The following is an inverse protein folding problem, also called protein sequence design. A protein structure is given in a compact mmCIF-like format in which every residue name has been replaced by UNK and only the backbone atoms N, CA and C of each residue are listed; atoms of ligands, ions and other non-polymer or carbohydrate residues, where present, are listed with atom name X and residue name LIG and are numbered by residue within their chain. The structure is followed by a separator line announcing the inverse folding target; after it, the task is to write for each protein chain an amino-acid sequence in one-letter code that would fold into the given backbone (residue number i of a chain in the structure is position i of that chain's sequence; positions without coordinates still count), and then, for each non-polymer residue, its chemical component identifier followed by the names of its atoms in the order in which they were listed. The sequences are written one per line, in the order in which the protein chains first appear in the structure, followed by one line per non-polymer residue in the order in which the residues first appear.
data_IF_287013283836
#
_entry.id   IF_287013283836
#
_cell.length_a   1.000
_cell.length_b   1.000
_cell.length_c   1.000
_cell.angle_alpha   90.00
_cell.angle_beta   90.00
_cell.angle_gamma   90.00
#
_symmetry.space_group_name_H-M   'P 1'
#
loop_
_entity.id
_entity.type
_entity.pdbx_description
1 polymer ?
#
# COMPACT_ATOMS: atom_id res chain seq x y z
N UNK A 1 -9.10 -10.72 -6.35
CA UNK A 1 -7.26 -11.05 -6.01
C UNK A 1 -7.25 -9.33 -5.01
N UNK A 2 -7.53 -8.56 -5.38
CA UNK A 2 -6.64 -7.20 -5.30
C UNK A 2 -7.55 -6.96 -3.69
N UNK A 3 -8.84 -7.17 -3.66
CA UNK A 3 -9.81 -6.70 -2.40
C UNK A 3 -9.06 -7.96 -1.21
N UNK A 4 -8.96 -8.91 -0.95
CA UNK A 4 -8.27 -9.79 -0.63
C UNK A 4 -6.71 -9.18 0.30
N UNK A 5 -5.51 -8.19 -0.70
CA UNK A 5 -4.69 -8.47 -0.24
C UNK A 5 -4.88 -7.36 0.51
N UNK A 6 -5.27 -6.13 -0.17
CA UNK A 6 -5.70 -4.77 0.58
C UNK A 6 -7.00 -5.02 2.02
N UNK A 7 -7.50 -5.77 1.87
CA UNK A 7 -8.16 -6.66 3.20
C UNK A 7 -7.24 -7.00 4.50
N UNK A 8 -6.27 -7.58 4.07
CA UNK A 8 -5.48 -8.15 5.11
C UNK A 8 -4.42 -7.41 5.51
N UNK A 9 -3.97 -6.70 4.70
CA UNK A 9 -3.46 -5.66 5.01
C UNK A 9 -4.42 -3.87 6.02
N UNK A 10 -5.39 -3.99 5.69
CA UNK A 10 -6.04 -2.94 6.73
C UNK A 10 -6.49 -3.70 7.56
N UNK A 11 -6.95 -4.85 7.80
CA UNK A 11 -7.38 -5.59 8.90
C UNK A 11 -6.06 -5.54 10.05
N UNK A 12 -4.76 -5.23 9.87
CA UNK A 12 -2.82 -5.58 10.73
C UNK A 12 -2.75 -4.17 10.42
N UNK A 13 -3.43 -2.87 10.18
CA UNK A 13 -3.08 -1.28 10.70
C UNK A 13 -3.57 -1.23 11.88
N UNK A 14 -3.02 -0.45 12.59
CA UNK A 14 -3.69 -0.15 13.98
C UNK A 14 -5.25 0.74 13.94
N UNK A 15 -5.50 0.52 14.36
CA UNK A 15 -7.30 1.74 14.13
C UNK A 15 -7.47 1.94 15.59
N UNK A 16 -6.31 2.47 16.17
CA UNK A 16 -6.63 3.59 17.73
C UNK A 16 -6.29 5.29 17.33
N UNK A 17 -7.78 5.53 17.63
CA UNK A 17 -7.72 6.96 18.01
C UNK A 17 -7.01 7.10 19.48
N UNK A 18 -6.66 8.87 19.56
CA UNK A 18 -6.09 9.16 20.93
C UNK A 18 -7.39 8.96 21.88
N UNK A 19 -8.53 8.55 22.02
CA UNK A 19 -9.81 8.47 22.62
C UNK A 19 -10.59 6.95 22.54
N UNK A 20 -9.28 6.12 22.32
CA UNK A 20 -10.48 4.54 22.29
C UNK A 20 -11.26 4.39 21.71
N UNK A 21 -11.69 5.02 20.75
CA UNK A 21 -12.82 5.04 20.03
C UNK A 21 -12.36 4.28 18.79
N UNK A 22 -12.86 3.13 18.32
CA UNK A 22 -12.29 2.00 16.77
C UNK A 22 -12.82 3.22 15.66
N UNK A 23 -12.21 3.99 15.31
CA UNK A 23 -12.48 4.60 13.80
C UNK A 23 -12.09 3.88 12.72
N UNK A 24 -13.60 3.93 12.09
CA UNK A 24 -13.15 2.71 10.58
C UNK A 24 -12.08 3.62 9.96
N UNK A 25 -11.40 2.99 9.39
CA UNK A 25 -10.23 3.46 8.32
C UNK A 25 -11.18 3.19 7.07
N UNK A 26 -11.18 4.65 6.28
CA UNK A 26 -12.28 4.82 4.71
C UNK A 26 -10.89 4.49 3.61
N UNK A 27 -11.17 3.70 2.41
CA UNK A 27 -9.61 3.07 1.60
C UNK A 27 -10.43 3.67 0.27
N UNK A 28 -9.55 4.38 -0.41
CA UNK A 28 -9.65 4.37 -1.54
C UNK A 28 -8.57 3.93 -2.51
N UNK A 29 -9.51 3.13 -3.73
CA UNK A 29 -8.62 2.94 -4.67
C UNK A 29 -8.77 3.18 -5.51
N UNK A 30 -7.46 3.63 -6.72
CA UNK A 30 -6.99 4.33 -7.95
C UNK A 30 -7.11 3.01 -8.93
N UNK A 31 -7.65 2.65 -9.90
CA UNK A 31 -7.67 1.31 -10.80
C UNK A 31 -7.53 1.74 -11.76
N UNK A 32 -7.06 1.30 -12.72
CA UNK A 32 -7.04 1.83 -14.28
C UNK A 32 -5.75 1.04 -15.22
N UNK A 33 -6.31 0.28 -16.32
CA UNK A 33 -5.33 -0.97 -16.67
C UNK A 33 -4.35 0.57 -17.90
N UNK A 34 -4.96 1.37 -18.10
CA UNK A 34 -4.33 2.16 -19.11
C UNK A 34 -3.48 3.50 -18.59
N UNK A 35 -1.88 3.21 -19.49
CA UNK A 35 -1.10 4.18 -18.35
C UNK A 35 -1.36 5.43 -18.96
N UNK A 36 -0.76 6.22 -17.90
CA UNK A 36 -0.79 7.94 -18.29
C UNK A 36 -1.93 8.34 -18.54
N UNK A 37 -2.92 7.93 -17.68
CA UNK A 37 -4.45 8.26 -17.32
C UNK A 37 -4.39 9.23 -15.98
N UNK A 38 -3.04 9.24 -14.91
CA UNK A 38 -3.52 10.34 -13.89
C UNK A 38 -3.61 9.61 -12.56
N UNK A 39 -3.35 8.27 -12.56
CA UNK A 39 -4.00 7.23 -11.19
C UNK A 39 -3.15 8.26 -10.23
N UNK A 40 -2.09 8.40 -10.83
CA UNK A 40 -0.39 8.56 -9.10
C UNK A 40 -0.55 10.07 -8.86
N UNK A 41 -1.32 10.65 -10.20
CA UNK A 41 -1.17 11.87 -9.96
C UNK A 41 -2.17 12.38 -8.67
N UNK A 42 -3.73 11.55 -9.22
CA UNK A 42 -4.71 11.72 -8.54
C UNK A 42 -4.71 11.38 -7.13
N UNK A 43 -4.19 10.03 -6.76
CA UNK A 43 -3.43 9.69 -5.67
C UNK A 43 -3.44 10.36 -4.58
N UNK A 44 -2.06 11.00 -5.54
CA UNK A 44 -1.18 12.03 -4.40
C UNK A 44 -1.96 13.31 -3.78
N UNK A 45 -2.75 13.82 -4.78
CA UNK A 45 -3.67 14.71 -4.58
C UNK A 45 -4.72 14.92 -3.43
N UNK A 46 -5.71 13.76 -3.78
CA UNK A 46 -6.86 13.48 -3.08
C UNK A 46 -5.62 13.06 -1.60
N UNK A 47 -4.63 12.41 -1.32
CA UNK A 47 -3.79 12.44 -0.17
C UNK A 47 -3.51 13.83 0.23
N UNK A 48 -2.96 14.62 -0.36
CA UNK A 48 -2.57 15.54 -0.08
C UNK A 48 -3.64 16.97 0.33
N UNK A 49 -4.75 16.44 -0.37
CA UNK A 49 -6.48 17.28 0.40
C UNK A 49 -6.86 16.48 1.97
N UNK A 50 -6.80 15.38 1.72
CA UNK A 50 -6.88 14.57 2.65
C UNK A 50 -6.13 15.04 4.05
N UNK A 51 -4.50 14.93 3.88
CA UNK A 51 -3.87 15.60 5.25
C UNK A 51 -4.04 17.11 5.35
N UNK A 52 -4.26 17.89 4.42
CA UNK A 52 -4.18 19.49 4.75
C UNK A 52 -5.94 19.27 5.53
N UNK A 53 -6.53 18.31 5.49
CA UNK A 53 -7.80 18.06 6.31
C UNK A 53 -8.03 18.01 7.69
N UNK A 54 -6.78 18.03 8.01
CA UNK A 54 -6.31 17.08 9.06
C UNK A 54 -6.28 15.64 9.48
N UNK A 55 -6.74 14.49 7.96
CA UNK A 55 -6.97 13.13 8.16
C UNK A 55 -5.24 12.61 8.21
N UNK A 56 -5.32 11.81 8.94
CA UNK A 56 -4.31 10.81 8.85
C UNK A 56 -4.50 9.76 7.39
N UNK A 57 -3.12 9.84 6.84
CA UNK A 57 -3.32 8.70 5.23
C UNK A 57 -2.10 8.35 4.75
N UNK A 58 -2.65 6.87 4.58
CA UNK A 58 -1.65 6.26 4.08
C UNK A 58 -1.73 6.19 2.78
N UNK A 59 -0.77 6.43 2.21
CA UNK A 59 -0.18 5.98 0.34
C UNK A 59 0.18 4.36 0.28
N UNK A 60 -0.48 3.79 -0.32
CA UNK A 60 0.14 2.82 -1.08
C UNK A 60 -0.30 2.49 -2.44
N UNK A 61 1.46 2.44 -2.29
CA UNK A 61 2.04 2.41 -3.85
C UNK A 61 2.38 1.12 -4.47
N UNK A 62 1.48 0.17 -5.32
CA UNK A 62 1.42 -1.31 -5.75
C UNK A 62 1.93 -0.92 -7.01
N UNK A 63 2.66 0.25 -7.84
CA UNK A 63 2.96 0.24 -9.11
C UNK A 63 4.28 -0.04 -9.22
N UNK A 64 4.40 -1.20 -9.71
CA UNK A 64 6.44 -1.27 -9.89
C UNK A 64 7.13 -0.32 -11.04
N UNK A 65 6.30 0.56 -11.23
CA UNK A 65 7.34 1.73 -11.94
C UNK A 65 7.56 2.78 -10.78
N UNK A 66 6.98 2.05 -9.21
CA UNK A 66 7.12 3.41 -8.40
C UNK A 66 7.20 4.82 -8.57
N UNK A 67 5.79 5.14 -9.08
CA UNK A 67 5.77 6.60 -9.54
C UNK A 67 5.40 7.87 -8.19
N UNK A 68 4.46 7.08 -7.29
CA UNK A 68 4.04 7.50 -6.44
C UNK A 68 5.01 7.69 -5.32
N UNK A 69 5.91 6.70 -4.97
CA UNK A 69 6.73 6.68 -4.38
C UNK A 69 8.14 7.73 -4.82
N UNK A 70 8.52 7.75 -6.08
CA UNK A 70 9.20 8.49 -6.34
C UNK A 70 9.04 10.13 -5.94
N UNK A 71 7.70 10.38 -6.08
CA UNK A 71 7.36 11.93 -5.73
C UNK A 71 7.44 12.51 -4.24
N UNK A 72 7.64 11.04 -3.50
CA UNK A 72 7.66 11.43 -1.98
C UNK A 72 9.29 10.94 -1.53
N UNK A 73 10.52 11.17 -2.26
CA UNK A 73 11.28 11.13 -2.53
C UNK A 73 11.96 10.26 -1.99
N UNK A 74 11.30 9.04 -2.15
CA UNK A 74 11.99 7.21 -1.57
C UNK A 74 12.26 6.48 -2.74
N UNK A 75 13.65 7.57 -3.43
CA UNK A 75 13.68 6.69 -4.73
C UNK A 75 14.52 5.60 -4.53
N UNK A 76 15.02 5.51 -3.59
CA UNK A 76 16.05 4.63 -2.74
C UNK A 76 15.15 3.19 -2.94
N UNK A 77 15.45 1.70 -3.71
CA UNK A 77 15.09 0.29 -4.05
C UNK A 77 15.18 0.39 -2.34
N UNK A 78 14.17 0.43 -1.81
CA UNK A 78 13.91 -0.60 -0.22
C UNK A 78 14.04 -1.80 -0.84
N UNK A 79 15.04 -2.87 -1.06
CA UNK A 79 15.60 -3.98 -0.97
C UNK A 79 15.27 -4.58 0.33
N UNK A 80 14.70 -3.63 1.14
CA UNK A 80 14.68 -4.84 2.97
C UNK A 80 12.91 -5.18 2.87
N UNK A 81 12.10 -3.89 1.79
CA UNK A 81 10.86 -4.82 1.62
C UNK A 81 10.59 -6.14 1.41
N UNK A 82 10.35 -6.49 2.35
CA UNK A 82 10.09 -8.30 1.76
C UNK A 82 8.06 -8.58 1.53
N UNK A 83 7.85 -8.28 0.27
CA UNK A 83 6.63 -8.08 -0.01
C UNK A 83 5.44 -9.21 -0.05
N UNK A 84 6.43 -10.05 -0.43
CA UNK A 84 6.12 -11.52 -0.08
C UNK A 84 5.30 -11.94 1.19
N UNK A 85 6.48 -11.61 2.21
CA UNK A 85 6.16 -11.39 3.66
C UNK A 85 4.72 -11.07 3.63
N UNK A 86 5.01 -9.78 3.27
CA UNK A 86 3.60 -8.84 3.34
C UNK A 86 2.46 -9.09 2.67
N UNK A 87 2.44 -9.74 1.89
CA UNK A 87 1.05 -9.89 0.99
C UNK A 87 1.05 -11.68 0.73
N UNK A 88 1.39 -12.09 1.14
CA UNK A 88 1.24 -13.87 0.93
C UNK A 88 0.97 -14.62 2.17
N UNK A 89 2.24 -14.07 3.50
CA UNK A 89 1.52 -14.52 4.78
C UNK A 89 0.00 -14.50 4.92
N UNK A 90 -0.27 -15.54 5.91
CA UNK A 90 -2.25 -15.62 6.05
C UNK A 90 -2.45 -14.88 7.57
N UNK A 91 -1.27 -14.28 8.82
CA UNK A 91 -1.10 -13.68 9.36
C UNK A 91 -0.22 -13.05 10.04
N UNK A 92 -0.59 -11.55 9.60
CA UNK A 92 0.81 -10.30 9.60
C UNK A 92 0.15 -10.21 10.97
N UNK A 93 1.68 -10.06 11.24
CA UNK A 93 1.71 -9.24 12.93
C UNK A 93 1.52 -7.61 12.59
N UNK A 94 1.00 -7.16 13.65
CA UNK A 94 0.74 -5.67 13.05
C UNK A 94 2.21 -4.89 13.31
N UNK A 95 3.26 -5.07 13.83
CA UNK A 95 4.77 -4.82 14.18
C UNK A 95 5.37 -4.93 12.82
N UNK A 96 5.18 -5.81 12.37
CA UNK A 96 5.70 -6.57 10.74
C UNK A 96 4.91 -5.19 9.93
N UNK A 97 3.94 -4.86 10.36
CA UNK A 97 3.46 -4.03 9.09
C UNK A 97 3.90 -2.64 8.88
N UNK A 98 4.07 -2.06 10.05
CA UNK A 98 4.88 -0.56 10.42
C UNK A 98 6.45 -0.37 10.36
N UNK A 99 6.98 -1.99 10.33
CA UNK A 99 8.43 -1.63 9.40
C UNK A 99 8.52 -0.93 8.10
N UNK A 100 7.45 -1.40 7.33
CA UNK A 100 7.33 -1.40 5.92
C UNK A 100 7.15 0.26 5.49
N UNK A 101 6.25 1.17 6.71
CA UNK A 101 5.70 2.39 6.48
C UNK A 101 6.44 3.64 6.37
N UNK A 102 6.67 3.97 5.78
CA UNK A 102 7.91 5.27 5.82
C UNK A 102 7.15 6.71 6.14
N UNK A 103 7.45 7.39 6.98
CA UNK A 103 6.77 8.73 7.13
C UNK A 103 7.39 9.72 6.16
N UNK A 104 6.67 10.56 5.38
CA UNK A 104 7.18 11.17 4.14
C UNK A 104 7.76 13.06 4.99
N UNK A 105 7.92 13.86 4.42
CA UNK A 105 8.12 15.51 4.90
C UNK A 105 6.86 16.17 4.70
N UNK A 106 5.71 15.17 4.11
CA UNK A 106 4.51 15.77 3.61
C UNK A 106 3.82 15.69 5.43
N UNK A 107 3.46 16.83 6.12
CA UNK A 107 2.33 15.98 7.32
C UNK A 107 1.19 15.39 7.29
N UNK A 108 0.87 14.09 7.99
CA UNK A 108 0.05 13.45 7.97
C UNK A 108 -0.32 12.79 6.52
N UNK A 109 1.08 12.45 6.15
CA UNK A 109 0.83 11.60 4.91
C UNK A 109 2.49 10.33 5.55
N UNK A 110 2.19 9.40 5.41
CA UNK A 110 2.63 8.27 5.47
C UNK A 110 2.74 7.42 4.30
N UNK A 111 3.29 6.67 3.79
CA UNK A 111 3.75 5.66 2.61
C UNK A 111 4.21 4.33 2.21
N UNK A 112 3.85 3.66 2.39
CA UNK A 112 4.29 1.92 1.77
C UNK A 112 4.56 2.25 0.65
N UNK A 113 6.00 2.36 0.62
CA UNK A 113 6.51 1.94 -1.16
C UNK A 113 6.41 1.50 -1.85
N UNK A 114 6.76 1.57 -3.27
CA UNK A 114 6.25 0.41 -4.03
C UNK A 114 8.15 -0.01 -4.54
N UNK A 115 8.44 -1.08 -4.99
CA UNK A 115 9.93 -1.46 -5.65
C UNK A 115 9.48 -2.66 -6.65
N UNK A 116 10.34 -2.53 -7.50
CA UNK A 116 10.33 -3.63 -8.94
C UNK A 116 10.23 -4.86 -8.43
N UNK A 117 10.67 -5.38 -7.36
CA UNK A 117 10.03 -6.77 -7.24
C UNK A 117 8.43 -6.99 -6.87
N UNK A 118 7.97 -6.37 -6.95
CA UNK A 118 6.40 -6.66 -6.95
C UNK A 118 5.90 -7.06 -8.50
N UNK A 119 6.80 -7.07 -9.29
CA UNK A 119 6.50 -7.34 -10.64
C UNK A 119 6.85 -8.58 -10.30
N UNK A 120 8.03 -9.62 -9.48
CA UNK A 120 8.14 -10.80 -9.20
C UNK A 120 7.23 -11.13 -8.36
N UNK A 121 6.16 -10.93 -7.51
CA UNK A 121 5.77 -11.10 -6.73
C UNK A 121 4.15 -11.17 -7.36
N UNK A 122 3.99 -10.90 -8.34
CA UNK A 122 2.65 -10.37 -9.28
C UNK A 122 2.86 -12.02 -9.85
N UNK A 123 3.80 -12.07 -10.58
CA UNK A 123 4.02 -13.39 -11.35
C UNK A 123 3.25 -14.63 -10.42
N UNK A 124 4.16 -14.48 -9.32
CA UNK A 124 4.11 -16.05 -8.42
C UNK A 124 2.80 -16.06 -7.90
N UNK A 125 2.52 -14.90 -7.33
CA UNK A 125 0.44 -15.07 -6.82
C UNK A 125 -0.53 -15.13 -8.19
N UNK A 126 -0.22 -14.83 -9.28
CA UNK A 126 -1.12 -15.52 -10.81
C UNK A 126 -0.35 -17.09 -11.01
N UNK A 127 0.66 -17.25 -10.93
CA UNK A 127 0.84 -18.74 -11.04
C UNK A 127 0.45 -19.56 -9.51
N UNK A 128 0.41 -19.21 -8.29
CA UNK A 128 -0.24 -20.55 -7.36
C UNK A 128 -1.79 -20.10 -7.44
N UNK A 129 -2.20 -19.14 -8.38
CA UNK A 129 -3.40 -19.09 -7.99
C UNK A 129 -4.20 -20.30 -9.28
N UNK A 130 -3.24 -20.33 -10.16
CA UNK A 130 -3.59 -21.57 -11.21
C UNK A 130 -3.48 -22.91 -10.69
N UNK A 131 -2.49 -23.17 -10.20
CA UNK A 131 -2.49 -24.52 -9.16
C UNK A 131 -3.92 -25.06 -8.43
N UNK A 132 -4.24 -23.78 -7.69
CA UNK A 132 -5.27 -23.97 -6.89
C UNK A 132 -7.05 -24.35 -7.69
N UNK A 133 -7.40 -24.37 -9.41
CA UNK A 133 -8.14 -24.58 -9.86
C UNK A 133 -7.87 -25.53 -10.71
N UNK A 134 -6.95 -26.33 -10.31
CA UNK A 134 -7.30 -27.88 -11.03
C UNK A 134 -7.70 -28.93 -10.54
N UNK A 135 -8.24 -29.08 -9.29
CA UNK A 135 -8.97 -29.81 -8.28
C UNK A 135 -10.40 -29.71 -8.61
#
# INVERSE_FOLDING_TARGET
MYNKIINNFLNSVPKKDKKGSTKMSEVISLINEKGGVGKSTSAITIAQILAISGYQVLLIDLDPQMNTTKMFGKDEDNSNINYEHLFCEKQLRESSVLEFISETDYKNISILSASRELNTLIYKIYDKSKEVNVE
#
